data_IF_320063747554
#
_entry.id   IF_320063747554
#
_cell.length_a   1.000
_cell.length_b   1.000
_cell.length_c   1.000
_cell.angle_alpha   90.00
_cell.angle_beta   90.00
_cell.angle_gamma   90.00
#
_symmetry.space_group_name_H-M   'P 1'
#
loop_
_entity.id
_entity.type
_entity.pdbx_description
1 polymer ?
#
# COMPACT_ATOMS: atom_id res chain seq x y z
N UNK A 1 10.02 -15.43 4.28
CA UNK A 1 9.43 -16.77 4.78
C UNK A 1 10.89 -18.10 4.89
N UNK A 2 10.71 -18.87 5.66
CA UNK A 2 11.68 -19.96 5.93
C UNK A 2 11.52 -21.55 6.12
N UNK A 3 12.15 -21.63 5.15
CA UNK A 3 11.85 -23.21 4.85
C UNK A 3 12.86 -24.48 5.81
N UNK A 4 12.59 -25.69 5.98
CA UNK A 4 13.06 -26.10 6.53
C UNK A 4 13.79 -27.32 6.21
N UNK A 5 14.38 -27.17 5.34
CA UNK A 5 14.77 -28.45 4.19
C UNK A 5 15.68 -30.14 5.21
N UNK A 6 16.06 -29.75 6.24
CA UNK A 6 16.30 -30.54 6.85
C UNK A 6 17.22 -30.98 7.52
N UNK A 7 18.29 -31.70 8.06
CA UNK A 7 19.76 -31.66 8.37
C UNK A 7 20.42 -32.88 7.48
N UNK A 8 21.16 -32.07 7.45
CA UNK A 8 22.52 -32.40 6.27
C UNK A 8 23.12 -34.10 6.56
N UNK A 9 23.11 -34.50 7.31
CA UNK A 9 23.00 -35.76 7.46
C UNK A 9 21.99 -37.20 7.10
N UNK A 10 20.77 -36.34 6.53
CA UNK A 10 19.70 -36.98 6.24
C UNK A 10 20.17 -37.56 4.64
N UNK A 11 20.56 -36.56 4.17
CA UNK A 11 20.41 -36.79 2.61
C UNK A 11 21.78 -36.32 1.72
N UNK A 12 21.93 -36.64 0.47
CA UNK A 12 23.45 -36.54 0.27
C UNK A 12 23.29 -35.02 -0.72
N UNK A 13 24.23 -34.36 -0.72
CA UNK A 13 24.32 -33.10 -1.24
C UNK A 13 23.92 -33.09 -2.38
N UNK A 14 23.65 -33.91 -3.14
CA UNK A 14 23.21 -33.85 -4.78
C UNK A 14 21.38 -33.90 -4.64
N UNK A 15 21.12 -34.61 -3.83
CA UNK A 15 19.61 -34.49 -3.60
C UNK A 15 19.12 -33.41 -2.95
N UNK A 16 20.04 -32.64 -1.72
CA UNK A 16 19.70 -31.17 -1.69
C UNK A 16 19.51 -30.30 -2.41
N UNK A 17 20.48 -30.19 -3.60
CA UNK A 17 20.46 -29.34 -4.99
C UNK A 17 19.10 -29.71 -5.78
N UNK A 18 18.66 -30.80 -5.51
CA UNK A 18 17.69 -31.19 -6.66
C UNK A 18 16.64 -30.45 -5.88
N UNK A 19 16.63 -31.15 -4.60
CA UNK A 19 15.36 -30.58 -3.71
C UNK A 19 15.36 -28.96 -3.78
N UNK A 20 16.02 -28.28 -3.49
CA UNK A 20 16.19 -27.22 -3.32
C UNK A 20 15.71 -26.45 -4.68
N UNK A 21 15.97 -27.32 -6.12
CA UNK A 21 15.81 -26.45 -7.39
C UNK A 21 14.35 -26.49 -7.49
N UNK A 22 14.25 -27.66 -7.12
CA UNK A 22 12.49 -27.95 -7.57
C UNK A 22 11.72 -27.50 -6.69
N UNK A 23 11.58 -26.83 -4.96
CA UNK A 23 11.10 -26.09 -4.41
C UNK A 23 11.36 -24.64 -5.22
N UNK A 24 12.31 -23.78 -5.36
CA UNK A 24 12.76 -22.96 -5.37
C UNK A 24 11.73 -22.38 -7.36
N UNK A 25 11.56 -23.28 -8.08
CA UNK A 25 10.99 -23.10 -8.64
C UNK A 25 9.41 -22.85 -8.70
N UNK A 26 9.02 -24.17 -7.64
CA UNK A 26 7.60 -23.62 -7.28
C UNK A 26 7.21 -22.31 -6.67
N UNK A 27 7.75 -21.94 -5.66
CA UNK A 27 7.55 -20.92 -5.38
C UNK A 27 7.91 -19.32 -6.06
N UNK A 28 9.25 -19.92 -7.23
CA UNK A 28 8.86 -18.14 -8.07
C UNK A 28 7.96 -18.74 -8.87
N UNK A 29 7.51 -19.95 -9.57
CA UNK A 29 6.21 -19.79 -10.11
C UNK A 29 5.00 -19.04 -9.16
N UNK A 30 5.25 -19.53 -8.29
CA UNK A 30 3.12 -18.99 -7.30
C UNK A 30 3.40 -17.99 -6.70
N UNK A 31 4.00 -17.09 -6.10
CA UNK A 31 4.79 -15.58 -5.96
C UNK A 31 5.92 -15.13 -6.62
N UNK A 32 5.63 -13.59 -6.74
CA UNK A 32 6.37 -12.73 -6.74
C UNK A 32 8.20 -12.79 -5.79
N UNK A 33 8.72 -13.54 -5.84
CA UNK A 33 10.19 -13.79 -5.24
C UNK A 33 10.78 -12.53 -5.60
N UNK A 34 11.46 -11.93 -4.56
CA UNK A 34 12.59 -10.80 -4.82
C UNK A 34 14.22 -11.75 -4.42
N UNK A 35 14.46 -12.58 -3.89
CA UNK A 35 15.54 -13.39 -3.62
C UNK A 35 15.09 -14.50 -2.75
N UNK A 36 16.19 -15.61 -2.63
CA UNK A 36 16.37 -16.91 -2.10
C UNK A 36 17.53 -16.67 -1.64
N UNK A 37 17.77 -17.09 -0.64
CA UNK A 37 18.88 -17.47 0.22
C UNK A 37 18.96 -19.07 1.17
N UNK A 38 19.83 -19.45 0.83
CA UNK A 38 20.56 -20.68 1.98
C UNK A 38 21.23 -20.59 2.93
N UNK A 39 21.29 -21.00 4.00
CA UNK A 39 21.96 -21.19 4.90
C UNK A 39 21.38 -22.38 5.98
N UNK A 40 22.92 -22.49 6.87
CA UNK A 40 22.46 -23.42 7.61
C UNK A 40 22.25 -22.56 9.21
N UNK A 41 21.98 -23.53 10.36
CA UNK A 41 21.54 -22.28 11.68
C UNK A 41 22.43 -21.83 12.17
N UNK A 42 23.71 -21.90 11.68
CA UNK A 42 24.99 -21.11 12.19
C UNK A 42 25.96 -20.32 11.71
N UNK A 43 25.59 -20.55 9.98
CA UNK A 43 25.87 -19.86 9.15
C UNK A 43 25.27 -18.38 8.26
N UNK A 44 26.01 -18.06 8.29
CA UNK A 44 25.86 -16.49 6.63
C UNK A 44 24.62 -17.40 5.62
N UNK A 45 23.96 -16.57 5.47
CA UNK A 45 23.62 -16.66 4.50
C UNK A 45 24.44 -16.49 2.95
N UNK A 46 23.74 -17.60 2.32
CA UNK A 46 24.69 -17.45 0.56
C UNK A 46 23.25 -17.27 -0.23
N UNK A 47 23.32 -15.92 -1.16
CA UNK A 47 22.30 -15.66 -1.95
C UNK A 47 22.52 -16.43 -3.52
N UNK A 48 21.73 -17.03 -3.78
CA UNK A 48 21.64 -17.96 -4.66
C UNK A 48 20.52 -17.48 -6.16
N UNK A 49 19.82 -16.45 -5.60
CA UNK A 49 18.56 -16.08 -6.72
C UNK A 49 18.23 -14.64 -6.52
N UNK A 50 18.82 -13.85 -7.51
CA UNK A 50 17.95 -12.25 -6.75
C UNK A 50 17.20 -11.56 -8.06
N UNK A 51 16.04 -11.22 -8.12
CA UNK A 51 15.17 -10.28 -9.28
C UNK A 51 15.02 -9.72 -8.75
N UNK A 52 15.53 -8.28 -9.50
CA UNK A 52 14.76 -6.95 -9.20
C UNK A 52 13.78 -6.05 -9.74
N UNK A 53 13.23 -7.20 -10.88
CA UNK A 53 12.10 -6.33 -11.47
C UNK A 53 10.78 -6.71 -10.57
N UNK A 54 10.98 -7.28 -9.54
CA UNK A 54 10.12 -7.67 -8.83
C UNK A 54 9.73 -6.75 -7.89
N UNK A 55 10.75 -5.98 -7.64
CA UNK A 55 10.66 -4.10 -6.95
C UNK A 55 9.62 -3.38 -7.94
N UNK A 56 10.07 -3.15 -9.15
CA UNK A 56 9.78 -2.16 -10.11
C UNK A 56 8.20 -2.77 -10.14
N UNK A 57 8.12 -4.11 -10.55
CA UNK A 57 6.57 -4.25 -10.49
C UNK A 57 6.06 -4.38 -9.09
N UNK A 58 5.90 -4.24 -8.14
CA UNK A 58 5.23 -3.89 -7.03
C UNK A 58 5.09 -2.28 -6.74
N UNK A 59 6.17 -1.09 -7.20
CA UNK A 59 5.83 0.10 -7.12
C UNK A 59 4.72 0.80 -8.41
N UNK A 60 5.01 0.05 -9.31
CA UNK A 60 3.97 0.07 -10.55
C UNK A 60 2.33 -0.30 -10.25
N UNK A 61 2.69 -1.37 -9.60
CA UNK A 61 1.17 -1.89 -8.64
C UNK A 61 0.72 -0.87 -7.49
N UNK A 62 1.43 -0.04 -7.05
CA UNK A 62 0.78 1.03 -6.27
C UNK A 62 0.63 2.04 -6.56
N UNK A 63 0.66 1.97 -7.77
CA UNK A 63 0.26 4.02 -8.49
C UNK A 63 -0.71 3.59 -8.82
N UNK A 64 -1.14 2.21 -9.70
CA UNK A 64 -2.73 1.77 -9.51
C UNK A 64 -3.59 1.73 -9.19
N UNK A 65 -3.05 1.21 -7.86
CA UNK A 65 -3.96 1.73 -6.58
C UNK A 65 -4.29 2.90 -6.34
N UNK A 66 -3.67 3.58 -6.20
CA UNK A 66 -3.73 4.86 -5.96
C UNK A 66 -4.35 6.09 -6.74
N UNK A 67 -3.93 5.55 -8.39
CA UNK A 67 -5.63 6.18 -9.25
C UNK A 67 -6.86 5.79 -8.56
N UNK A 68 -7.02 4.71 -7.75
CA UNK A 68 -9.00 4.52 -7.88
C UNK A 68 -9.27 4.86 -6.47
N UNK A 69 -8.62 5.91 -6.14
CA UNK A 69 -8.81 6.80 -4.76
C UNK A 69 -9.76 7.85 -4.77
N UNK A 70 -10.42 8.02 -6.27
CA UNK A 70 -11.22 9.10 -6.53
C UNK A 70 -12.41 8.83 -6.31
N UNK A 71 -13.23 7.05 -6.06
CA UNK A 71 -14.43 6.52 -5.59
C UNK A 71 -14.64 6.50 -4.29
N UNK A 72 -13.60 6.68 -3.23
CA UNK A 72 -13.06 6.47 -2.12
C UNK A 72 -14.15 7.93 -1.21
N UNK A 73 -14.78 8.83 -1.85
CA UNK A 73 -15.58 10.00 -1.52
C UNK A 73 -17.01 9.69 -1.04
N UNK A 74 -17.21 10.07 0.39
CA UNK A 74 -18.66 9.61 0.80
C UNK A 74 -19.01 10.85 1.17
N UNK A 75 -20.47 11.05 1.40
CA UNK A 75 -20.96 12.42 1.44
C UNK A 75 -21.66 12.43 2.63
N UNK A 76 -21.10 13.19 3.78
CA UNK A 76 -22.21 12.93 5.48
C UNK A 76 -22.41 14.14 5.71
N UNK A 77 -23.57 14.47 6.38
CA UNK A 77 -23.58 15.84 6.61
C UNK A 77 -23.73 16.62 5.20
N UNK A 78 -23.57 16.27 4.29
CA UNK A 78 -23.47 17.49 2.95
C UNK A 78 -21.91 17.75 2.69
N UNK A 79 -20.68 17.26 3.63
CA UNK A 79 -19.54 16.92 3.67
C UNK A 79 -19.27 15.77 2.64
N UNK A 80 -18.00 16.02 1.93
CA UNK A 80 -17.42 14.95 1.14
C UNK A 80 -16.45 14.84 2.14
N UNK A 81 -16.03 13.26 1.75
CA UNK A 81 -15.10 12.88 3.23
C UNK A 81 -14.85 11.73 2.72
N UNK A 82 -13.71 11.60 2.59
CA UNK A 82 -12.30 10.33 2.47
C UNK A 82 -12.60 9.31 3.25
N UNK A 83 -13.06 7.93 3.71
CA UNK A 83 -12.92 6.72 4.44
C UNK A 83 -12.32 5.99 4.33
N UNK A 84 -11.61 5.22 4.58
CA UNK A 84 -10.30 4.23 4.77
C UNK A 84 -11.78 2.83 4.71
N UNK A 85 -11.39 1.88 4.63
CA UNK A 85 -11.83 0.52 3.85
C UNK A 85 -13.05 0.08 5.45
N UNK A 86 -12.05 0.51 6.65
CA UNK A 86 -12.67 -0.14 7.85
C UNK A 86 -13.74 0.96 7.77
N UNK A 87 -13.29 1.87 7.97
CA UNK A 87 -14.22 3.41 8.31
C UNK A 87 -15.81 3.15 7.46
N UNK A 88 -15.40 2.90 6.34
CA UNK A 88 -16.44 2.62 5.29
C UNK A 88 -18.02 1.10 6.07
N UNK A 89 -16.85 -0.21 6.26
CA UNK A 89 -17.64 -1.05 6.91
C UNK A 89 -18.01 -0.55 8.13
N UNK A 90 -17.71 0.53 9.20
CA UNK A 90 -18.61 0.95 10.18
C UNK A 90 -19.44 1.82 9.64
N UNK A 91 -19.40 2.57 8.50
CA UNK A 91 -20.72 3.73 8.27
C UNK A 91 -21.72 2.60 7.50
N UNK A 92 -21.83 1.17 6.60
CA UNK A 92 -22.31 0.32 6.77
C UNK A 92 -23.86 -0.43 7.77
N UNK A 93 -22.65 -0.52 9.01
CA UNK A 93 -23.66 -1.26 9.83
C UNK A 93 -23.66 0.08 11.27
N UNK A 94 -23.35 1.08 10.95
CA UNK A 94 -24.33 2.38 12.12
C UNK A 94 -25.46 2.71 11.61
N UNK A 95 -25.86 3.56 12.69
CA UNK A 95 -27.20 4.11 12.76
C UNK A 95 -27.38 5.42 11.76
N UNK A 96 -27.94 5.90 10.82
CA UNK A 96 -27.77 6.89 9.56
C UNK A 96 -27.84 8.43 10.70
N UNK A 97 -28.89 8.31 11.18
CA UNK A 97 -29.07 9.55 12.30
C UNK A 97 -27.39 9.53 13.14
N UNK A 98 -26.52 8.87 13.23
CA UNK A 98 -25.22 9.08 14.03
C UNK A 98 -23.97 9.35 13.39
N UNK A 99 -23.92 9.45 12.02
CA UNK A 99 -22.88 9.27 11.27
C UNK A 99 -22.32 10.52 11.17
N UNK A 100 -22.60 11.64 11.50
CA UNK A 100 -22.26 12.82 11.79
C UNK A 100 -21.47 12.87 13.06
N UNK A 101 -21.47 12.09 13.89
CA UNK A 101 -21.12 12.16 15.03
C UNK A 101 -19.61 11.02 14.99
N UNK A 102 -19.94 10.03 14.45
CA UNK A 102 -18.67 8.95 14.47
C UNK A 102 -18.06 9.28 13.63
N UNK A 103 -18.20 9.92 13.04
CA UNK A 103 -16.91 10.41 11.58
C UNK A 103 -16.68 12.35 11.88
N UNK A 104 -17.48 12.38 13.11
CA UNK A 104 -16.74 14.40 13.17
C UNK A 104 -15.81 14.56 13.14
N UNK A 105 -14.62 13.50 13.74
CA UNK A 105 -13.24 14.40 13.41
C UNK A 105 -13.14 13.98 11.39
N UNK A 106 -13.42 13.31 11.25
CA UNK A 106 -13.19 13.37 9.60
C UNK A 106 -13.70 14.26 8.53
N UNK A 107 -15.11 14.56 9.15
CA UNK A 107 -16.00 16.10 8.90
C UNK A 107 -15.10 17.12 9.17
N UNK A 108 -15.00 17.07 10.40
CA UNK A 108 -14.29 18.68 10.48
C UNK A 108 -13.02 18.85 10.05
N UNK A 109 -11.77 18.32 9.19
CA UNK A 109 -10.61 17.76 9.00
C UNK A 109 -11.13 18.37 7.57
N UNK A 110 -12.36 17.61 6.66
CA UNK A 110 -12.62 18.13 5.29
C UNK A 110 -13.25 19.22 5.26
N UNK A 111 -13.95 19.98 6.13
CA UNK A 111 -14.17 21.09 6.37
C UNK A 111 -13.20 22.78 6.72
N UNK A 112 -12.33 22.11 7.46
CA UNK A 112 -10.44 22.94 7.76
C UNK A 112 -10.03 22.67 6.38
N UNK A 113 -10.18 21.99 5.66
CA UNK A 113 -9.19 21.81 4.28
C UNK A 113 -9.87 22.64 3.02
N UNK A 114 -11.28 22.49 3.36
CA UNK A 114 -12.37 23.35 1.97
C UNK A 114 -12.15 24.71 2.74
N UNK A 115 -11.63 25.37 3.41
CA UNK A 115 -12.07 26.72 4.49
C UNK A 115 -10.50 26.90 3.92
N UNK A 116 -9.37 26.39 3.98
CA UNK A 116 -8.22 27.33 3.50
C UNK A 116 -8.05 27.12 2.12
N UNK A 117 -8.53 26.38 1.19
CA UNK A 117 -8.64 26.65 -0.13
C UNK A 117 -9.35 27.95 -0.54
N UNK A 118 -10.65 28.32 0.03
CA UNK A 118 -11.11 29.37 0.04
C UNK A 118 -10.29 30.69 0.64
N UNK A 119 -9.35 30.30 1.14
CA UNK A 119 -8.63 31.83 2.09
C UNK A 119 -7.15 31.99 0.85
N UNK A 120 -6.92 30.82 0.01
CA UNK A 120 -6.33 30.99 -1.22
C UNK A 120 -6.73 31.82 -2.29
N UNK A 121 -7.90 31.40 -2.58
CA UNK A 121 -8.57 32.06 -3.73
C UNK A 121 -8.65 33.45 -3.72
N UNK A 122 -9.33 33.87 -2.18
CA UNK A 122 -9.71 35.42 -1.85
C UNK A 122 -8.52 35.97 -2.22
N UNK A 123 -7.32 35.94 -2.40
CA UNK A 123 -5.53 36.51 -2.14
C UNK A 123 -5.75 36.93 -3.55
N UNK A 124 -5.57 36.09 -4.87
CA UNK A 124 -5.58 36.53 -6.09
C UNK A 124 -6.20 37.56 -7.07
N UNK A 125 -7.12 37.57 -6.78
CA UNK A 125 -8.13 38.65 -7.54
C UNK A 125 -8.17 40.23 -7.26
N UNK A 126 -7.14 40.94 -5.97
CA UNK A 126 -7.23 41.99 -6.32
C UNK A 126 -5.49 42.97 -6.97
N UNK A 127 -4.76 42.40 -7.60
CA UNK A 127 -3.69 42.62 -7.75
C UNK A 127 -3.67 42.95 -9.48
N UNK A 128 -4.33 43.20 -10.43
CA UNK A 128 -3.75 43.96 -11.71
C UNK A 128 -4.67 45.17 -11.94
N UNK A 129 -4.77 45.87 -11.37
CA UNK A 129 -5.48 47.46 -12.05
C UNK A 129 -3.84 48.21 -11.65
N UNK A 130 -3.34 48.75 -12.95
CA UNK A 130 -2.62 50.09 -13.78
C UNK A 130 -1.25 49.66 -13.60
N UNK A 131 -0.51 49.82 -15.10
CA UNK A 131 0.51 51.00 -15.28
C UNK A 131 -0.35 51.17 -17.15
N UNK A 132 -0.24 51.86 -17.24
CA UNK A 132 0.08 52.46 -18.45
C UNK A 132 0.53 53.65 -19.00
N UNK A 133 2.02 53.28 -19.86
CA UNK A 133 2.33 54.50 -20.20
C UNK A 133 3.70 54.30 -21.13
#
# INVERSE_FOLDING_TARGET
MNVHLGNLEWLRPEEFVDNVELISEQVIKAYQIRSIFIKTNKSPVLPLYYNQDVLDELEAKKDKIEETHEDDMVTIDGVQVHLSTFNKGLMEIANPSELGSIFSKQINNAKKRSSSELEKESSESEAVKKAKS
#
